data_IF_590328790282
#
_entry.id   IF_590328790282
#
_cell.length_a   1.000
_cell.length_b   1.000
_cell.length_c   1.000
_cell.angle_alpha   90.00
_cell.angle_beta   90.00
_cell.angle_gamma   90.00
#
_symmetry.space_group_name_H-M   'P 1'
#
loop_
_entity.id
_entity.type
_entity.pdbx_description
1 polymer ?
#
# COMPACT_ATOMS: atom_id res chain seq x y z
N UNK A 1 75.47 25.96 27.91
CA UNK A 1 76.12 25.70 26.50
C UNK A 1 75.69 24.11 26.08
N UNK A 2 75.09 24.37 24.64
CA UNK A 2 74.06 23.04 23.93
C UNK A 2 73.20 23.33 23.46
N UNK A 3 72.93 24.44 22.10
CA UNK A 3 72.17 23.90 20.98
C UNK A 3 71.74 23.04 20.81
N UNK A 4 70.54 22.43 20.42
CA UNK A 4 70.13 20.90 19.94
C UNK A 4 70.02 21.56 18.68
N UNK A 5 70.92 20.54 17.58
CA UNK A 5 70.62 20.52 15.92
C UNK A 5 69.43 20.64 15.35
N UNK A 6 69.20 21.35 14.41
CA UNK A 6 68.68 21.65 13.33
C UNK A 6 69.41 20.69 12.25
N UNK A 7 68.17 19.61 11.99
CA UNK A 7 68.78 18.69 10.53
C UNK A 7 67.37 18.53 9.56
N UNK A 8 67.46 18.87 8.90
CA UNK A 8 66.44 19.07 7.65
C UNK A 8 66.00 17.60 7.15
N UNK A 9 64.78 17.72 7.13
CA UNK A 9 63.95 16.51 6.58
C UNK A 9 63.97 16.86 5.08
N UNK A 10 64.06 16.06 4.43
CA UNK A 10 64.70 16.12 2.95
C UNK A 10 64.29 14.60 2.37
N UNK A 11 63.03 14.16 2.11
CA UNK A 11 62.48 13.04 1.98
C UNK A 11 61.47 12.79 1.08
N UNK A 12 61.06 13.56 0.16
CA UNK A 12 59.90 13.36 -0.59
C UNK A 12 60.12 11.92 -1.83
N UNK A 13 59.71 11.13 -0.98
CA UNK A 13 59.42 9.83 -2.17
C UNK A 13 58.54 10.16 -3.15
N UNK A 14 58.80 10.18 -4.31
CA UNK A 14 57.66 10.12 -5.13
C UNK A 14 57.67 8.80 -5.54
N UNK A 15 56.26 8.77 -5.82
CA UNK A 15 55.45 7.85 -5.91
C UNK A 15 55.83 7.40 -7.00
N UNK A 16 56.22 5.95 -6.77
CA UNK A 16 55.77 4.98 -8.46
C UNK A 16 55.00 4.74 -9.58
N UNK A 17 55.35 4.79 -10.42
CA UNK A 17 54.52 4.37 -11.58
C UNK A 17 52.83 3.64 -11.20
N UNK A 18 53.34 2.73 -10.45
CA UNK A 18 52.31 1.68 -10.44
C UNK A 18 51.76 2.32 -8.73
N UNK A 19 51.96 2.84 -7.94
CA UNK A 19 51.23 4.14 -6.79
C UNK A 19 50.21 4.64 -7.38
N UNK A 20 51.09 5.23 -8.41
CA UNK A 20 49.97 6.44 -9.33
C UNK A 20 48.95 5.73 -9.87
N UNK A 21 49.16 4.57 -10.14
CA UNK A 21 47.88 3.73 -11.25
C UNK A 21 47.52 3.29 -10.11
N UNK A 22 47.56 2.79 -8.69
CA UNK A 22 46.94 2.11 -7.95
C UNK A 22 45.72 3.04 -7.74
N UNK A 23 46.55 4.66 -7.07
CA UNK A 23 45.54 5.23 -6.58
C UNK A 23 44.52 5.81 -7.61
N UNK A 24 44.94 6.12 -8.90
CA UNK A 24 43.47 6.18 -9.62
C UNK A 24 42.44 4.84 -9.94
N UNK A 25 42.90 4.40 -9.91
CA UNK A 25 42.04 3.11 -10.05
C UNK A 25 40.84 3.29 -8.33
N UNK A 26 41.87 3.39 -7.30
CA UNK A 26 41.26 3.33 -6.09
C UNK A 26 39.61 4.54 -6.13
N UNK A 27 40.44 5.45 -6.82
CA UNK A 27 39.72 7.06 -6.74
C UNK A 27 38.83 6.71 -7.94
N UNK A 28 38.49 6.00 -9.27
CA UNK A 28 37.74 5.60 -9.93
C UNK A 28 36.53 4.48 -9.41
N UNK A 29 36.98 3.82 -8.69
CA UNK A 29 36.28 3.03 -7.52
C UNK A 29 35.48 3.67 -6.80
N UNK A 30 35.61 4.63 -6.09
CA UNK A 30 35.19 5.49 -5.09
C UNK A 30 34.30 6.62 -6.12
N UNK A 31 34.31 6.79 -7.16
CA UNK A 31 33.74 7.67 -7.81
C UNK A 31 32.44 6.83 -8.49
N UNK A 32 32.88 5.65 -9.16
CA UNK A 32 31.68 4.76 -9.46
C UNK A 32 30.57 4.06 -8.15
N UNK A 33 31.67 4.06 -6.88
CA UNK A 33 30.78 3.62 -6.01
C UNK A 33 29.78 4.71 -5.03
N UNK A 34 30.44 6.02 -5.43
CA UNK A 34 29.46 7.46 -5.34
C UNK A 34 28.27 8.19 -6.25
N UNK A 35 28.47 7.10 -7.27
CA UNK A 35 27.24 7.55 -8.11
C UNK A 35 26.34 6.14 -8.51
N UNK A 36 27.21 4.94 -7.88
CA UNK A 36 25.80 3.90 -7.55
C UNK A 36 24.81 4.61 -6.39
N UNK A 37 25.12 4.58 -5.27
CA UNK A 37 24.78 5.05 -4.30
C UNK A 37 23.90 6.43 -4.79
N UNK A 38 24.18 7.48 -5.63
CA UNK A 38 23.15 8.32 -6.02
C UNK A 38 22.48 8.04 -6.33
N UNK A 39 22.92 7.28 -7.56
CA UNK A 39 21.62 6.70 -8.44
C UNK A 39 20.46 5.91 -7.84
N UNK A 40 20.89 5.00 -6.82
CA UNK A 40 19.58 4.48 -6.29
C UNK A 40 18.90 5.48 -5.12
N UNK A 41 19.43 6.54 -4.99
CA UNK A 41 18.63 7.52 -3.99
C UNK A 41 17.91 8.67 -5.21
N UNK A 42 18.37 8.67 -6.26
CA UNK A 42 17.97 9.69 -7.19
C UNK A 42 16.38 9.41 -7.98
N UNK A 43 16.41 8.17 -7.84
CA UNK A 43 15.05 7.22 -8.08
C UNK A 43 13.97 7.69 -7.01
N UNK A 44 14.01 8.01 -6.05
CA UNK A 44 13.23 8.37 -4.71
C UNK A 44 12.98 9.72 -5.13
N UNK A 45 11.41 10.01 -5.25
CA UNK A 45 10.86 11.12 -5.47
C UNK A 45 11.17 12.21 -6.41
N UNK A 46 10.67 12.16 -7.36
CA UNK A 46 9.98 13.54 -7.57
C UNK A 46 8.42 14.00 -6.94
N UNK A 47 9.27 15.17 -5.95
CA UNK A 47 8.56 15.99 -5.46
C UNK A 47 7.50 16.52 -6.23
N UNK A 48 6.20 15.64 -6.20
CA UNK A 48 4.82 16.72 -7.04
C UNK A 48 5.19 17.94 -5.97
N UNK A 49 4.73 19.02 -6.75
CA UNK A 49 5.02 20.77 -5.93
C UNK A 49 3.65 20.52 -4.97
N UNK A 50 4.65 19.98 -3.78
CA UNK A 50 3.96 20.22 -2.38
C UNK A 50 3.28 21.49 -2.37
N UNK A 51 2.21 21.83 -2.45
CA UNK A 51 1.38 22.71 -1.84
C UNK A 51 1.39 22.86 -0.61
N UNK A 52 1.49 23.05 0.45
CA UNK A 52 1.71 22.66 1.96
C UNK A 52 0.29 22.13 1.98
N UNK A 53 0.09 20.98 2.73
CA UNK A 53 -1.15 20.37 3.02
C UNK A 53 -2.08 20.93 3.67
N UNK A 54 -3.22 21.18 3.09
CA UNK A 54 -4.34 22.34 3.39
C UNK A 54 -4.03 21.89 5.06
N UNK A 55 -4.37 22.51 6.04
CA UNK A 55 -4.42 22.15 7.23
C UNK A 55 -5.84 22.28 7.38
N UNK A 56 -6.25 21.24 8.20
CA UNK A 56 -7.78 21.53 8.79
C UNK A 56 -8.52 22.98 8.37
N UNK A 57 -9.59 23.17 7.30
CA UNK A 57 -10.42 24.21 7.15
C UNK A 57 -10.62 24.99 8.77
N UNK A 58 -10.31 26.16 8.84
CA UNK A 58 -10.87 26.45 10.13
C UNK A 58 -12.16 26.18 10.89
N UNK A 59 -12.55 25.82 12.35
CA UNK A 59 -13.27 25.23 12.91
C UNK A 59 -13.70 23.53 12.35
N UNK A 60 -12.93 22.79 11.44
CA UNK A 60 -13.55 21.61 11.15
C UNK A 60 -13.19 20.98 12.54
N UNK A 61 -14.12 19.85 12.82
CA UNK A 61 -14.39 18.90 14.12
C UNK A 61 -14.30 17.54 13.44
N UNK A 62 -13.02 17.20 13.55
CA UNK A 62 -13.04 15.55 12.89
C UNK A 62 -13.82 14.72 14.05
N UNK A 63 -14.85 13.94 13.38
CA UNK A 63 -15.99 13.22 14.31
C UNK A 63 -15.92 11.55 14.53
N UNK A 64 -14.74 10.88 13.48
CA UNK A 64 -14.24 10.07 13.26
C UNK A 64 -13.64 9.91 12.08
N UNK A 65 -12.07 8.49 12.33
CA UNK A 65 -11.37 8.34 11.36
C UNK A 65 -11.97 7.36 11.15
N UNK A 66 -11.55 6.00 9.24
CA UNK A 66 -11.85 5.57 9.09
C UNK A 66 -10.93 5.27 8.20
N UNK A 67 -10.61 4.11 8.35
CA UNK A 67 -8.77 3.30 7.84
C UNK A 67 -9.84 2.53 7.01
N UNK A 68 -9.41 2.86 5.89
CA UNK A 68 -9.49 2.18 4.33
C UNK A 68 -8.04 1.34 4.01
N UNK A 69 -7.85 0.34 2.81
CA UNK A 69 -6.77 -0.03 2.31
C UNK A 69 -7.29 -1.59 1.58
N UNK A 70 -6.21 -1.86 0.50
CA UNK A 70 -5.77 -3.05 0.04
C UNK A 70 -6.22 -4.08 1.05
N UNK A 71 -6.31 -5.32 0.45
CA UNK A 71 -6.18 -6.71 1.24
C UNK A 71 -4.92 -6.70 1.03
N UNK A 72 -4.03 -7.49 2.20
CA UNK A 72 -2.59 -7.60 1.96
C UNK A 72 -1.79 -6.40 2.53
N UNK A 73 -1.88 -5.47 2.70
CA UNK A 73 -1.66 -3.98 2.77
C UNK A 73 -1.42 -3.46 4.28
N UNK A 74 -1.61 -4.39 4.83
CA UNK A 74 -0.93 -3.86 6.54
C UNK A 74 -2.26 -3.24 7.37
N UNK A 75 -3.33 -3.17 6.66
CA UNK A 75 -4.86 -2.17 7.93
C UNK A 75 -4.65 -2.59 9.53
N UNK A 76 -4.35 -4.20 9.08
CA UNK A 76 -4.78 -4.48 10.48
C UNK A 76 -3.94 -3.86 11.75
N UNK A 77 -2.44 -3.95 11.81
CA UNK A 77 -1.38 -3.08 11.97
C UNK A 77 -2.15 -1.61 12.55
N UNK A 78 -2.19 -0.45 11.12
CA UNK A 78 -2.32 0.30 11.75
C UNK A 78 -3.92 0.70 12.45
N UNK A 79 -4.96 0.06 11.86
CA UNK A 79 -6.22 -0.03 12.84
C UNK A 79 -6.05 -0.26 14.32
N UNK A 80 -5.65 -1.40 14.55
CA UNK A 80 -4.92 -1.40 16.06
C UNK A 80 -4.35 -0.58 16.38
N UNK A 81 -3.07 -0.16 16.00
CA UNK A 81 -2.24 1.27 16.70
C UNK A 81 -3.27 2.38 16.66
N UNK A 82 -4.24 2.97 15.85
CA UNK A 82 -5.15 3.84 15.92
C UNK A 82 -6.01 3.84 16.97
N UNK A 83 -6.56 2.40 17.06
CA UNK A 83 -7.45 2.71 17.95
C UNK A 83 -6.78 2.56 19.78
N UNK A 84 -5.52 2.18 19.76
CA UNK A 84 -4.67 1.98 20.93
C UNK A 84 -4.47 3.91 21.68
N UNK A 85 -4.43 4.47 20.19
CA UNK A 85 -3.60 6.01 20.19
C UNK A 85 -4.77 6.80 20.35
N UNK A 86 -6.00 6.96 19.98
CA UNK A 86 -7.12 7.86 19.90
C UNK A 86 -8.38 7.54 20.06
N UNK A 87 -8.97 5.64 20.35
CA UNK A 87 -9.77 5.02 20.64
C UNK A 87 -10.77 5.85 22.06
N UNK A 88 -10.00 6.35 22.79
CA UNK A 88 -10.15 6.90 24.21
C UNK A 88 -10.91 8.22 23.75
N UNK A 89 -11.07 9.13 22.31
CA UNK A 89 -11.62 10.11 22.76
C UNK A 89 -12.14 10.18 20.98
N UNK A 90 -11.86 9.63 19.91
CA UNK A 90 -12.63 9.44 18.36
C UNK A 90 -12.27 8.15 18.20
N UNK A 91 -13.96 7.69 17.24
CA UNK A 91 -14.22 6.52 16.64
C UNK A 91 -13.35 5.97 15.48
N UNK A 92 -12.55 5.47 16.00
CA UNK A 92 -11.54 4.29 14.90
C UNK A 92 -12.24 3.15 14.09
N UNK A 93 -13.07 3.41 12.66
CA UNK A 93 -13.88 2.68 11.96
C UNK A 93 -12.54 1.63 11.20
N UNK A 94 -12.87 0.75 10.83
CA UNK A 94 -12.70 -0.07 9.41
C UNK A 94 -13.31 -0.26 8.21
N UNK A 95 -14.77 0.92 8.62
CA UNK A 95 -15.83 1.08 7.76
C UNK A 95 -16.20 2.53 7.67
N UNK A 96 -16.50 2.68 6.14
CA UNK A 96 -16.79 3.97 5.85
C UNK A 96 -18.35 3.39 5.05
N UNK A 97 -18.53 3.41 4.41
CA UNK A 97 -20.08 2.54 3.37
C UNK A 97 -19.80 1.58 3.24
N UNK A 98 -18.90 0.71 3.36
CA UNK A 98 -18.15 -0.68 3.46
C UNK A 98 -17.04 -1.20 3.85
N UNK A 99 -17.01 -2.16 4.58
CA UNK A 99 -15.74 -2.38 4.89
C UNK A 99 -14.73 -2.28 4.15
N UNK A 100 -13.07 -2.05 5.02
CA UNK A 100 -11.82 -1.25 4.92
C UNK A 100 -11.32 -1.67 3.30
N UNK A 101 -12.09 -3.01 2.21
CA UNK A 101 -10.98 -3.56 1.91
C UNK A 101 -12.09 -3.44 0.39
N UNK A 102 -12.99 -3.02 0.42
CA UNK A 102 -13.82 -3.13 -0.32
C UNK A 102 -14.02 -1.56 -1.02
N UNK A 103 -14.41 -1.60 -2.71
CA UNK A 103 -14.65 -0.40 -3.20
C UNK A 103 -16.04 0.44 -2.23
N UNK A 104 -16.00 1.78 -2.26
CA UNK A 104 -16.60 2.59 -1.06
C UNK A 104 -17.80 3.26 -2.48
N UNK A 105 -18.94 3.60 -1.99
CA UNK A 105 -19.89 4.04 -2.45
C UNK A 105 -20.27 5.52 -1.60
N UNK A 106 -21.11 6.52 -2.89
CA UNK A 106 -21.32 7.42 -1.39
C UNK A 106 -23.03 7.64 -0.74
N UNK A 107 -22.63 7.74 0.49
CA UNK A 107 -23.75 7.17 1.72
C UNK A 107 -23.58 8.04 2.80
N UNK A 108 -23.35 8.98 2.68
CA UNK A 108 -23.78 10.21 3.86
C UNK A 108 -24.31 9.26 5.51
N UNK A 109 -25.74 8.87 5.30
CA UNK A 109 -25.85 8.38 5.93
C UNK A 109 -25.15 7.00 6.84
N UNK A 110 -24.34 6.93 6.83
CA UNK A 110 -23.55 5.81 7.33
C UNK A 110 -22.41 6.09 7.98
N UNK A 111 -21.82 6.90 7.81
CA UNK A 111 -20.64 7.83 9.10
C UNK A 111 -20.82 9.19 9.40
N UNK A 112 -20.54 9.83 10.12
CA UNK A 112 -21.08 11.13 10.52
C UNK A 112 -20.15 11.97 9.58
N UNK A 113 -20.74 13.36 9.87
CA UNK A 113 -20.20 14.45 9.09
C UNK A 113 -18.85 14.56 9.41
N UNK A 114 -17.77 15.54 8.68
CA UNK A 114 -16.30 15.42 9.76
C UNK A 114 -15.67 14.58 9.32
N UNK A 115 -15.80 13.25 8.55
CA UNK A 115 -15.01 11.88 8.59
C UNK A 115 -13.50 12.09 8.18
N UNK A 116 -12.45 11.91 9.12
CA UNK A 116 -11.48 11.83 8.12
C UNK A 116 -10.90 10.34 7.70
N UNK A 117 -10.91 9.87 6.71
CA UNK A 117 -10.13 8.77 5.88
C UNK A 117 -8.81 8.85 5.47
N UNK A 118 -8.79 7.39 6.32
CA UNK A 118 -6.84 7.33 5.99
C UNK A 118 -6.73 5.73 4.96
N UNK A 119 -6.47 6.46 3.79
CA UNK A 119 -6.59 5.02 2.77
C UNK A 119 -4.99 4.74 2.50
N UNK A 120 -4.41 3.53 3.34
CA UNK A 120 -3.33 2.74 3.36
C UNK A 120 -3.37 1.56 2.35
N UNK A 121 -1.99 1.93 1.43
CA UNK A 121 -1.65 1.58 0.30
C UNK A 121 -0.12 0.89 0.44
N UNK A 122 -0.19 -0.32 -0.22
CA UNK A 122 1.36 -1.38 0.07
C UNK A 122 2.11 -1.13 -1.23
N UNK A 123 3.13 -1.32 -1.65
CA UNK A 123 4.05 -1.18 -2.65
C UNK A 123 3.41 -2.56 -3.39
N UNK A 124 3.02 -1.95 -4.66
CA UNK A 124 2.87 -2.88 -5.46
C UNK A 124 3.63 -4.24 -5.63
N UNK A 125 4.45 -4.30 -5.82
CA UNK A 125 5.31 -5.61 -6.11
C UNK A 125 5.05 -6.42 -4.94
N UNK A 126 5.26 -5.94 -3.77
CA UNK A 126 4.97 -6.70 -2.72
C UNK A 126 3.70 -7.06 -1.88
N UNK A 127 2.78 -6.16 -2.40
CA UNK A 127 1.37 -6.21 -2.84
C UNK A 127 0.61 -7.69 -3.40
N UNK A 128 1.10 -7.29 -5.15
CA UNK A 128 1.00 -8.48 -5.49
C UNK A 128 1.57 -9.38 -5.70
N UNK A 129 2.36 -9.50 -4.70
CA UNK A 129 3.40 -11.09 -4.49
C UNK A 129 2.41 -11.79 -3.30
N UNK A 130 1.92 -10.76 -1.76
CA UNK A 130 1.26 -11.14 -1.07
C UNK A 130 -0.08 -11.12 -1.48
N UNK A 131 -0.89 -10.91 -2.55
CA UNK A 131 -2.32 -11.07 -2.89
C UNK A 131 -2.02 -12.39 -3.51
N UNK A 132 -0.59 -13.09 -4.02
CA UNK A 132 -0.70 -14.09 -5.11
C UNK A 132 -0.40 -15.28 -3.59
N UNK A 133 0.30 -14.91 -2.71
CA UNK A 133 0.35 -15.88 -1.84
C UNK A 133 -0.92 -16.28 -0.50
N UNK A 134 -1.75 -15.49 -0.37
CA UNK A 134 -2.28 -15.10 0.42
C UNK A 134 -3.84 -14.17 -0.11
N UNK A 135 -4.52 -15.01 -1.19
CA UNK A 135 -5.50 -14.66 -2.27
C UNK A 135 -6.88 -14.52 -1.01
N UNK A 136 -6.78 -13.88 -0.21
CA UNK A 136 -8.36 -13.73 0.78
C UNK A 136 -9.43 -13.40 0.12
N UNK A 137 -10.50 -14.63 0.40
CA UNK A 137 -11.65 -14.29 -0.61
C UNK A 137 -11.66 -14.84 -1.90
N UNK A 138 -10.93 -14.90 -2.39
CA UNK A 138 -10.80 -15.09 -3.85
C UNK A 138 -9.95 -16.63 -4.26
N UNK A 139 -11.28 -17.56 -4.42
CA UNK A 139 -10.84 -19.05 -4.58
C UNK A 139 -10.60 -19.81 -5.32
N UNK A 140 -10.49 -18.89 -7.08
CA UNK A 140 -10.53 -19.25 -7.93
C UNK A 140 -9.10 -18.50 -8.28
N UNK A 141 -8.06 -17.87 -7.56
CA UNK A 141 -7.26 -17.44 -7.55
C UNK A 141 -5.87 -18.40 -6.61
N UNK A 142 -6.21 -19.47 -5.80
CA UNK A 142 -5.79 -20.23 -4.61
C UNK A 142 -4.74 -21.04 -5.77
N UNK A 143 -4.83 -21.47 -6.54
CA UNK A 143 -4.50 -22.45 -7.71
C UNK A 143 -2.39 -21.68 -7.99
N UNK A 144 -3.04 -20.29 -8.01
CA UNK A 144 -1.74 -19.79 -8.55
C UNK A 144 -0.80 -19.43 -7.51
N UNK A 145 -1.17 -20.04 -6.11
CA UNK A 145 -0.17 -19.66 -5.07
C UNK A 145 1.12 -19.72 -5.19
N UNK A 146 1.46 -20.84 -5.69
CA UNK A 146 2.66 -21.51 -6.20
C UNK A 146 3.73 -20.35 -6.79
N UNK A 147 4.77 -20.24 -6.27
CA UNK A 147 5.67 -19.06 -6.93
C UNK A 147 5.68 -19.33 -8.08
N UNK A 148 6.17 -20.37 -8.73
CA UNK A 148 6.26 -20.69 -10.25
C UNK A 148 4.91 -20.19 -11.39
N UNK A 149 3.87 -19.86 -10.49
CA UNK A 149 2.55 -19.58 -11.31
C UNK A 149 2.29 -18.27 -10.89
N UNK A 150 3.12 -17.10 -11.13
CA UNK A 150 3.24 -15.63 -10.66
C UNK A 150 2.55 -15.18 -11.64
N UNK A 151 2.59 -15.62 -12.81
CA UNK A 151 2.46 -15.22 -14.45
C UNK A 151 1.00 -15.59 -14.24
N UNK A 152 0.56 -16.70 -14.35
CA UNK A 152 -1.06 -16.84 -14.51
C UNK A 152 -2.09 -16.14 -12.78
N UNK A 153 -1.20 -15.55 -12.45
CA UNK A 153 -2.14 -15.08 -10.78
C UNK A 153 -2.20 -14.00 -11.61
N UNK A 154 -0.98 -13.25 -12.15
CA UNK A 154 -1.06 -11.71 -12.78
C UNK A 154 -2.01 -11.51 -13.66
N UNK A 155 -2.30 -12.94 -14.79
CA UNK A 155 -2.90 -12.66 -16.23
C UNK A 155 -4.36 -12.94 -15.76
N UNK A 156 -4.82 -14.03 -14.91
CA UNK A 156 -6.01 -14.13 -15.00
C UNK A 156 -6.50 -12.89 -14.48
N UNK A 157 -8.31 -13.17 -15.36
CA UNK A 157 -9.30 -12.35 -14.84
C UNK A 157 -9.77 -12.32 -13.39
N UNK A 158 -10.13 -11.20 -12.82
CA UNK A 158 -10.40 -10.91 -11.33
C UNK A 158 -11.87 -11.32 -10.85
N UNK A 159 -12.37 -13.03 -11.40
CA UNK A 159 -13.34 -13.43 -11.13
C UNK A 159 -13.34 -15.05 -10.94
N UNK A 160 -14.48 -15.15 -10.75
CA UNK A 160 -15.03 -16.93 -11.14
C UNK A 160 -16.51 -17.00 -11.22
N UNK A 161 -16.54 -18.30 -11.63
CA UNK A 161 -18.08 -18.63 -12.00
C UNK A 161 -19.09 -18.57 -10.56
N UNK A 162 -20.22 -17.67 -10.59
CA UNK A 162 -21.29 -18.09 -9.86
C UNK A 162 -21.55 -19.24 -9.26
N UNK A 163 -21.85 -19.62 -8.03
CA UNK A 163 -21.82 -21.04 -7.32
C UNK A 163 -23.28 -20.96 -6.61
N UNK A 164 -23.59 -22.08 -6.58
CA UNK A 164 -24.88 -22.71 -5.31
C UNK A 164 -25.89 -21.30 -5.35
N UNK A 165 -26.09 -20.91 -4.12
CA UNK A 165 -27.48 -20.27 -4.35
C UNK A 165 -26.98 -19.01 -5.27
N UNK A 166 -25.55 -18.06 -5.15
CA UNK A 166 -25.79 -17.23 -5.29
C UNK A 166 -25.59 -17.55 -7.34
N UNK A 167 -26.47 -18.74 -7.83
CA UNK A 167 -26.83 -18.77 -9.37
C UNK A 167 -27.63 -18.29 -10.08
N UNK A 168 -28.94 -17.83 -8.79
CA UNK A 168 -30.29 -17.92 -8.60
C UNK A 168 -29.92 -16.11 -8.65
N UNK A 169 -29.99 -15.25 -9.62
CA UNK A 169 -30.17 -13.72 -9.65
C UNK A 169 -31.52 -13.30 -8.48
N UNK A 170 -31.13 -12.68 -7.78
CA UNK A 170 -32.37 -11.94 -6.43
C UNK A 170 -31.91 -10.70 -6.40
N UNK A 171 -33.20 -9.90 -6.69
CA UNK A 171 -33.17 -8.72 -6.80
C UNK A 171 -32.92 -7.87 -5.04
N UNK A 172 -32.10 -8.61 -4.72
CA UNK A 172 -31.39 -8.19 -3.57
C UNK A 172 -29.93 -7.62 -3.28
N UNK A 173 -29.90 -6.65 -2.15
CA UNK A 173 -29.02 -5.90 -2.57
C UNK A 173 -27.55 -7.68 -1.61
N UNK A 174 -26.77 -7.35 -2.51
CA UNK A 174 -25.49 -8.25 -2.03
C UNK A 174 -24.92 -7.78 -1.05
N UNK A 175 -24.19 -8.85 -0.10
CA UNK A 175 -22.77 -8.21 0.65
C UNK A 175 -22.23 -7.00 0.28
N UNK A 176 -22.08 -6.61 1.76
CA UNK A 176 -21.81 -5.06 1.83
C UNK A 176 -21.96 -4.25 1.16
N UNK A 177 -23.57 -4.31 0.24
CA UNK A 177 -24.41 -3.57 -0.08
C UNK A 177 -23.75 -3.22 -1.52
N UNK A 178 -23.34 -4.44 -2.36
CA UNK A 178 -22.79 -4.20 -3.67
C UNK A 178 -24.43 -4.63 -4.06
N UNK A 179 -24.49 -4.68 -5.60
CA UNK A 179 -25.31 -4.94 -6.47
C UNK A 179 -25.10 -6.04 -6.98
N UNK A 180 -25.85 -7.11 -7.78
CA UNK A 180 -25.63 -8.34 -7.82
C UNK A 180 -24.60 -8.48 -9.25
N UNK A 181 -24.43 -7.31 -9.81
CA UNK A 181 -23.70 -7.19 -11.12
C UNK A 181 -22.37 -7.05 -11.11
N UNK A 182 -22.21 -6.42 -9.27
CA UNK A 182 -21.33 -5.77 -8.92
C UNK A 182 -20.19 -6.30 -8.44
N UNK A 183 -20.62 -7.64 -7.96
CA UNK A 183 -20.09 -8.86 -7.25
C UNK A 183 -19.88 -10.07 -7.63
N UNK A 184 -19.33 -10.77 -7.50
CA UNK A 184 -19.46 -12.54 -7.03
C UNK A 184 -18.60 -12.85 -5.49
N UNK A 185 -19.08 -13.60 -4.72
CA UNK A 185 -20.57 -13.91 -4.88
C UNK A 185 -21.59 -12.62 -4.02
N UNK A 186 -22.48 -13.08 -4.85
CA UNK A 186 -23.83 -11.94 -3.84
C UNK A 186 -24.31 -12.26 -2.17
N UNK A 187 -24.06 -13.57 -2.17
CA UNK A 187 -23.88 -14.12 -1.04
C UNK A 187 -23.07 -14.70 -0.19
N UNK A 188 -22.93 -14.50 1.57
CA UNK A 188 -21.27 -14.58 1.87
C UNK A 188 -21.05 -16.02 1.98
N UNK A 189 -22.07 -17.11 2.22
CA UNK A 189 -21.54 -18.26 1.65
C UNK A 189 -22.67 -19.18 1.26
N UNK A 190 -22.28 -18.75 -0.36
CA UNK A 190 -22.72 -19.59 -1.38
C UNK A 190 -23.35 -20.79 -1.84
N UNK A 191 -22.46 -21.85 -0.54
CA UNK A 191 -22.45 -23.48 -0.42
C UNK A 191 -22.08 -24.05 1.10
N UNK A 192 -23.14 -24.97 1.21
CA UNK A 192 -22.95 -25.37 2.61
C UNK A 192 -21.68 -25.57 3.00
N UNK A 193 -21.33 -25.30 4.09
CA UNK A 193 -19.89 -25.13 4.57
C UNK A 193 -19.49 -26.61 4.84
N UNK A 194 -20.04 -27.99 4.63
CA UNK A 194 -19.74 -29.07 3.94
C UNK A 194 -19.29 -29.60 2.31
N UNK A 195 -19.46 -28.41 1.87
CA UNK A 195 -18.56 -28.36 0.54
C UNK A 195 -17.23 -27.64 0.25
N UNK A 196 -16.58 -27.20 1.98
CA UNK A 196 -15.55 -26.85 1.55
C UNK A 196 -14.63 -27.57 2.58
N UNK A 197 -13.67 -28.66 1.75
CA UNK A 197 -12.74 -29.73 2.30
C UNK A 197 -11.73 -28.57 3.36
N UNK A 198 -11.24 -27.58 2.94
CA UNK A 198 -10.52 -26.28 3.43
C UNK A 198 -11.07 -25.12 4.12
N UNK A 199 -11.29 -24.52 5.07
CA UNK A 199 -11.03 -23.04 5.20
C UNK A 199 -10.18 -21.91 5.29
N UNK A 200 -8.90 -22.29 4.44
CA UNK A 200 -7.86 -22.03 3.84
C UNK A 200 -8.37 -20.39 3.12
N UNK A 201 -8.12 -19.31 3.48
CA UNK A 201 -7.89 -17.66 2.74
C UNK A 201 -9.67 -17.68 2.74
N UNK A 202 -10.68 -17.87 3.60
CA UNK A 202 -11.70 -17.67 3.32
C UNK A 202 -12.33 -17.84 2.25
N UNK A 203 -11.64 -18.95 1.93
CA UNK A 203 -12.48 -19.60 0.68
C UNK A 203 -13.93 -19.62 0.55
N UNK A 204 -14.90 -19.91 1.55
CA UNK A 204 -16.10 -20.27 1.75
C UNK A 204 -16.63 -18.98 1.76
N UNK A 205 -16.08 -18.13 1.39
CA UNK A 205 -16.90 -16.36 1.65
C UNK A 205 -16.49 -15.58 0.34
N UNK A 206 -16.34 -16.08 -0.80
CA UNK A 206 -16.13 -15.54 -2.40
C UNK A 206 -16.46 -14.19 -2.58
N UNK A 207 -15.06 -13.15 -2.74
CA UNK A 207 -15.52 -11.46 -2.79
C UNK A 207 -14.72 -11.18 -4.11
N UNK A 208 -15.36 -11.27 -4.80
CA UNK A 208 -14.67 -10.38 -6.44
C UNK A 208 -15.42 -9.84 -6.75
N UNK A 209 -14.77 -7.97 -6.50
CA UNK A 209 -15.40 -6.97 -7.17
C UNK A 209 -15.40 -6.55 -8.34
N UNK A 210 -16.40 -6.14 -9.24
CA UNK A 210 -16.32 -6.08 -10.77
C UNK A 210 -15.63 -4.85 -11.05
N UNK A 211 -15.74 -4.32 -12.17
CA UNK A 211 -15.40 -3.07 -12.82
C UNK A 211 -16.30 -2.01 -12.48
N UNK A 212 -15.66 -1.10 -11.94
CA UNK A 212 -16.19 -0.02 -10.96
C UNK A 212 -17.28 1.20 -11.96
N UNK A 213 -17.05 0.51 -13.21
CA UNK A 213 -17.51 1.47 -14.13
C UNK A 213 -19.40 0.99 -14.66
N UNK A 214 -20.04 0.37 -13.52
CA UNK A 214 -21.14 0.09 -13.65
C UNK A 214 -21.77 -1.04 -14.47
N UNK A 215 -20.52 -1.42 -15.26
CA UNK A 215 -20.42 -2.54 -16.25
C UNK A 215 -20.81 -4.11 -16.18
N UNK A 216 -20.73 -4.30 -15.07
CA UNK A 216 -20.65 -5.77 -14.10
C UNK A 216 -19.68 -6.21 -14.48
N UNK A 217 -19.02 -5.90 -15.65
CA UNK A 217 -17.70 -6.73 -16.34
C UNK A 217 -16.78 -6.78 -15.22
N UNK A 218 -16.09 -8.35 -15.15
CA UNK A 218 -14.82 -8.35 -14.48
C UNK A 218 -13.80 -7.71 -14.54
N UNK A 219 -12.30 -7.16 -14.25
CA UNK A 219 -11.28 -6.86 -14.20
C UNK A 219 -10.29 -7.94 -15.52
N UNK A 220 -10.02 -7.18 -16.19
CA UNK A 220 -8.64 -8.42 -16.99
C UNK A 220 -7.55 -9.19 -16.14
N UNK A 221 -7.18 -8.20 -14.96
CA UNK A 221 -6.49 -8.96 -13.90
C UNK A 221 -6.71 -7.82 -12.97
N UNK A 222 -6.02 -8.52 -11.74
CA UNK A 222 -5.79 -8.28 -10.41
C UNK A 222 -5.25 -6.29 -10.71
N UNK A 223 -4.01 -6.56 -11.77
CA UNK A 223 -3.82 -4.99 -11.29
C UNK A 223 -4.43 -4.07 -12.05
N UNK A 224 -5.65 -4.33 -13.10
CA UNK A 224 -6.65 -3.34 -13.35
C UNK A 224 -7.22 -2.96 -12.25
N UNK A 225 -7.68 -4.01 -11.86
CA UNK A 225 -8.58 -4.09 -10.24
C UNK A 225 -8.11 -3.19 -8.99
N UNK A 226 -6.95 -2.46 -8.67
CA UNK A 226 -5.96 -2.45 -8.00
C UNK A 226 -5.63 -0.73 -8.67
N UNK A 227 -5.69 -0.52 -9.67
CA UNK A 227 -5.34 0.85 -10.65
C UNK A 227 -7.09 1.47 -10.16
N UNK A 228 -8.29 0.91 -10.69
CA UNK A 228 -9.67 1.37 -10.16
C UNK A 228 -9.95 1.54 -8.73
N UNK A 229 -9.13 0.52 -7.95
CA UNK A 229 -9.23 0.63 -5.98
C UNK A 229 -8.02 2.14 -5.47
N UNK A 230 -7.69 2.43 -6.31
CA UNK A 230 -7.14 3.51 -6.00
C UNK A 230 -7.78 4.54 -6.44
N UNK A 231 -8.29 4.77 -7.57
CA UNK A 231 -9.13 5.50 -7.86
C UNK A 231 -10.12 5.81 -6.96
N UNK A 232 -11.36 4.41 -6.60
CA UNK A 232 -12.07 5.18 -5.55
C UNK A 232 -11.88 4.95 -4.58
N UNK A 233 -10.72 4.83 -3.95
CA UNK A 233 -10.63 5.31 -2.29
C UNK A 233 -9.78 6.96 -2.46
N UNK A 234 -9.37 7.27 -3.37
CA UNK A 234 -9.12 8.70 -3.04
C UNK A 234 -10.42 9.68 -3.86
N UNK A 235 -11.17 9.18 -4.42
CA UNK A 235 -12.50 10.09 -4.89
C UNK A 235 -13.29 10.35 -3.32
N UNK A 236 -13.25 9.18 -2.69
CA UNK A 236 -13.96 9.43 -1.13
C UNK A 236 -13.69 10.93 -0.78
N UNK A 237 -12.53 11.61 -1.51
CA UNK A 237 -12.40 13.24 -0.71
C UNK A 237 -13.34 13.78 -1.20
N UNK A 238 -14.32 13.45 -2.48
CA UNK A 238 -15.59 14.18 -2.81
C UNK A 238 -16.93 13.90 -2.49
N UNK A 239 -16.68 12.73 -1.32
CA UNK A 239 -18.19 12.36 -0.33
C UNK A 239 -18.35 13.28 0.58
N UNK A 240 -19.61 13.76 0.05
CA UNK A 240 -20.50 14.53 1.43
C UNK A 240 -20.23 13.78 2.83
N UNK A 241 -19.94 14.75 3.44
CA UNK A 241 -19.62 14.60 5.30
C UNK A 241 -17.90 13.72 5.14
N UNK A 242 -17.42 13.81 4.33
CA UNK A 242 -15.72 13.72 4.59
C UNK A 242 -15.25 14.65 4.54
N UNK A 243 -14.65 14.58 5.28
CA UNK A 243 -13.45 15.95 5.92
C UNK A 243 -12.23 16.28 4.92
N UNK A 244 -11.59 14.85 4.74
CA UNK A 244 -10.22 14.67 3.87
C UNK A 244 -9.97 13.46 3.61
N UNK A 245 -8.87 13.00 2.58
CA UNK A 245 -8.44 11.16 2.34
C UNK A 245 -6.98 11.22 2.76
N UNK A 246 -6.54 11.14 3.43
CA UNK A 246 -4.69 11.02 3.07
C UNK A 246 -4.02 9.46 2.80
N UNK A 247 -3.73 9.34 1.85
CA UNK A 247 -3.01 8.22 1.10
C UNK A 247 -1.69 7.96 1.91
N UNK A 248 -1.67 6.97 2.52
CA UNK A 248 -0.59 6.34 3.36
C UNK A 248 -0.17 5.54 2.69
N UNK A 249 1.47 5.48 2.80
CA UNK A 249 2.66 4.21 2.25
C UNK A 249 2.38 3.59 3.47
N UNK A 250 2.08 1.92 3.17
CA UNK A 250 2.52 1.29 4.00
C UNK A 250 4.01 1.26 5.28
N UNK A 251 4.35 1.08 3.86
CA UNK A 251 6.34 0.86 3.60
C UNK A 251 6.68 1.99 4.44
N UNK A 252 6.02 3.67 4.36
CA UNK A 252 6.78 4.29 4.96
C UNK A 252 6.41 4.53 6.64
N UNK A 253 4.99 4.04 6.96
CA UNK A 253 4.91 3.88 8.56
C UNK A 253 5.81 2.71 9.04
N UNK A 254 5.96 1.84 8.05
CA UNK A 254 7.57 0.58 8.74
C UNK A 254 8.69 1.26 8.88
N UNK A 255 9.33 2.13 7.97
CA UNK A 255 10.57 2.64 7.65
C UNK A 255 11.16 3.89 8.75
N UNK A 256 9.61 5.00 8.61
CA UNK A 256 9.55 5.72 9.49
C UNK A 256 9.27 5.86 11.13
N UNK A 257 8.57 4.80 11.20
CA UNK A 257 7.49 4.73 12.09
C UNK A 257 5.88 5.59 12.11
N UNK A 258 5.51 5.58 13.28
CA UNK A 258 4.44 5.93 13.21
C UNK A 258 4.06 7.31 13.48
N UNK A 259 4.73 8.20 14.37
CA UNK A 259 4.98 9.31 15.03
C UNK A 259 4.49 10.71 13.94
N UNK A 260 5.14 10.93 12.89
CA UNK A 260 4.61 11.74 11.84
C UNK A 260 2.87 11.70 11.36
N UNK A 261 2.38 10.25 11.31
CA UNK A 261 1.34 10.23 11.32
C UNK A 261 0.14 10.66 12.74
N UNK A 262 0.88 10.07 13.61
CA UNK A 262 0.21 10.48 14.91
C UNK A 262 -0.07 12.07 15.08
N UNK A 263 1.01 12.95 14.74
CA UNK A 263 1.48 14.03 14.94
C UNK A 263 0.34 14.94 13.94
N UNK A 264 0.21 14.24 12.84
CA UNK A 264 -0.81 14.81 11.75
C UNK A 264 -2.26 14.38 12.37
N UNK A 265 -2.55 13.91 12.73
CA UNK A 265 -3.71 13.50 13.75
C UNK A 265 -3.71 14.13 14.91
N UNK A 266 -3.04 14.56 15.49
CA UNK A 266 -3.30 15.28 16.78
C UNK A 266 -3.33 16.64 16.10
N UNK A 267 -3.01 17.10 14.80
CA UNK A 267 -3.08 18.68 14.75
C UNK A 267 -4.24 19.07 13.48
N UNK A 268 -4.77 17.69 13.19
CA UNK A 268 -6.22 17.85 12.92
C UNK A 268 -7.28 17.85 14.02
N UNK A 269 -7.00 16.75 14.85
CA UNK A 269 -8.21 16.81 15.79
C UNK A 269 -7.78 17.34 16.92
N UNK A 270 -7.15 18.05 17.32
CA UNK A 270 -6.67 18.13 18.64
C UNK A 270 -6.71 17.67 19.80
N UNK A 271 -6.77 16.25 19.31
CA UNK A 271 -6.53 15.07 20.45
C UNK A 271 -5.52 14.66 20.57
N UNK A 272 -4.96 14.25 22.10
CA UNK A 272 -3.04 13.81 21.88
C UNK A 272 -3.51 12.08 21.93
N UNK A 273 -1.65 11.31 21.86
CA UNK A 273 -2.30 10.04 21.45
C UNK A 273 -2.22 9.60 23.25
N UNK A 274 -2.84 8.84 23.39
CA UNK A 274 -3.08 7.33 24.79
C UNK A 274 -1.48 6.40 24.50
N UNK A 275 -0.83 6.70 23.89
CA UNK A 275 0.25 5.37 23.13
C UNK A 275 1.40 6.34 23.08
N UNK A 276 2.57 5.58 22.85
CA UNK A 276 3.62 5.66 22.01
C UNK A 276 3.67 5.48 20.42
N UNK A 277 4.12 6.42 19.73
CA UNK A 277 4.10 6.00 18.40
C UNK A 277 5.03 4.65 18.06
N UNK A 278 5.20 3.77 17.49
CA UNK A 278 5.71 2.45 16.93
C UNK A 278 6.74 3.37 16.36
N UNK A 279 7.84 2.80 16.62
CA UNK A 279 9.47 2.63 15.89
C UNK A 279 9.36 1.96 14.69
N UNK A 280 10.31 2.76 14.04
CA UNK A 280 11.06 1.78 12.77
C UNK A 280 11.33 0.86 13.03
N UNK A 281 10.50 -0.39 11.60
CA UNK A 281 10.41 -1.69 12.14
C UNK A 281 10.75 -2.21 10.35
N UNK A 282 11.94 -3.32 10.73
CA UNK A 282 12.06 -3.85 9.99
C UNK A 282 11.60 -5.18 9.59
N UNK A 283 11.09 -5.52 8.23
CA UNK A 283 10.00 -6.45 7.94
C UNK A 283 10.34 -7.79 6.99
N UNK A 284 10.23 -8.58 7.15
CA UNK A 284 10.73 -9.67 6.24
C UNK A 284 9.77 -9.23 4.88
N UNK A 285 10.75 -9.08 3.77
CA UNK A 285 9.58 -9.09 2.33
C UNK A 285 9.73 -10.18 1.64
N UNK A 286 8.59 -10.89 0.94
CA UNK A 286 8.38 -11.61 0.43
C UNK A 286 9.44 -11.36 -0.74
N UNK A 287 10.81 -12.46 -1.73
CA UNK A 287 11.48 -12.11 -2.79
C UNK A 287 9.88 -11.93 -3.81
N UNK A 288 10.31 -10.96 -4.63
CA UNK A 288 9.47 -10.79 -6.00
C UNK A 288 10.71 -11.10 -6.39
N UNK A 289 9.99 -12.23 -7.72
CA UNK A 289 11.30 -13.12 -9.11
C UNK A 289 11.60 -11.50 -10.06
N UNK A 290 12.67 -11.49 -10.93
CA UNK A 290 12.78 -10.42 -11.70
C UNK A 290 12.18 -10.31 -12.68
N UNK A 291 11.41 -11.73 -12.95
CA UNK A 291 10.29 -11.57 -14.05
C UNK A 291 9.01 -11.38 -13.72
N UNK A 292 8.43 -11.55 -12.44
CA UNK A 292 7.64 -10.53 -11.81
C UNK A 292 7.73 -9.01 -11.81
N UNK A 293 8.83 -8.66 -11.60
CA UNK A 293 8.98 -7.34 -11.04
C UNK A 293 8.67 -6.76 -12.53
N UNK A 294 9.80 -7.25 -13.94
CA UNK A 294 9.49 -6.54 -14.97
C UNK A 294 8.00 -6.64 -15.69
N UNK A 295 8.00 -7.60 -15.74
CA UNK A 295 6.25 -7.87 -16.03
C UNK A 295 5.59 -6.62 -15.38
N UNK A 296 5.16 -6.26 -14.19
CA UNK A 296 4.69 -5.32 -13.21
C UNK A 296 4.43 -4.25 -13.97
N UNK A 297 6.28 -3.97 -13.83
CA UNK A 297 7.04 -2.61 -14.42
C UNK A 297 5.98 -2.29 -15.93
N UNK A 298 6.11 -3.11 -16.71
CA UNK A 298 5.83 -2.89 -17.93
C UNK A 298 3.99 -2.84 -18.31
N UNK A 299 3.57 -3.81 -17.45
CA UNK A 299 1.53 -3.53 -17.65
C UNK A 299 1.05 -2.85 -16.57
N UNK A 300 1.56 -2.64 -15.11
CA UNK A 300 1.04 -1.74 -14.34
C UNK A 300 0.73 -0.09 -14.63
N UNK A 301 -0.64 0.37 -14.24
CA UNK A 301 -0.68 1.97 -14.47
C UNK A 301 0.30 2.67 -13.54
N UNK A 302 1.57 2.80 -13.76
CA UNK A 302 2.26 3.72 -13.10
C UNK A 302 1.71 5.08 -12.83
N UNK A 303 1.35 5.77 -13.94
CA UNK A 303 0.40 7.38 -13.78
C UNK A 303 -0.52 7.34 -12.69
N UNK A 304 -1.27 5.82 -12.33
CA UNK A 304 -2.32 5.90 -11.25
C UNK A 304 -1.60 5.45 -9.55
N UNK A 305 -0.44 4.39 -9.86
CA UNK A 305 0.31 4.30 -8.53
C UNK A 305 1.00 5.60 -8.16
N UNK A 306 1.99 6.36 -9.22
CA UNK A 306 2.20 7.87 -8.69
C UNK A 306 1.10 8.52 -7.85
N UNK A 307 0.16 8.90 -7.93
CA UNK A 307 -1.01 9.40 -7.24
C UNK A 307 -1.10 9.01 -5.46
N UNK A 308 -0.67 7.86 -5.25
CA UNK A 308 -0.11 7.17 -3.83
C UNK A 308 1.11 7.00 -3.65
N UNK A 309 2.14 8.25 -4.65
CA UNK A 309 3.51 8.05 -4.02
C UNK A 309 4.48 6.89 -4.88
N UNK A 310 4.44 5.92 -5.40
CA UNK A 310 4.85 4.71 -5.68
C UNK A 310 5.55 5.01 -7.29
N UNK A 311 6.48 4.48 -7.31
CA UNK A 311 6.93 4.63 -8.76
C UNK A 311 7.53 3.41 -9.41
N UNK A 312 7.95 3.35 -10.36
CA UNK A 312 8.45 1.88 -11.10
C UNK A 312 9.99 1.62 -10.76
N UNK A 313 10.52 0.90 -10.07
CA UNK A 313 11.59 0.12 -9.49
C UNK A 313 12.57 -0.47 -10.55
N UNK A 314 13.36 -0.10 -10.49
CA UNK A 314 14.92 -0.93 -11.42
C UNK A 314 15.32 -2.22 -10.06
N UNK A 315 15.23 -3.38 -10.50
CA UNK A 315 15.30 -4.30 -9.64
C UNK A 315 17.07 -4.76 -9.92
#
# INVERSE_FOLDING_TARGET
MGTPNRVKATGGSSLTEYQKQAIILIVMSIIIFAACQMETTRNWMYPMPVDEPEGPKPDTHIAMIALLGERNSGTRWTSSHLEKCFGHAIEIRTKLSRYKHWFQYPAPYRYPHETLVIAQFRNPYDWLKAMQHVPHHAPAHIEYRPDERWMEFLRSPWTMERIGTDKNETPRRCQEHFEYKDIISCEVEPLPRSAYKKLDYSRHQPFYEMGNDGSGRPYNNIMEMRTDKIRNFLSIKEYIGVADVWAVQYEYLLTKGTQELLDEITRWTGIQPNCTARPPQQRRNRPVEREMAEYIREHLNWTVESWIGYGPHSY
#
